data_IF_422968864907
#
_entry.id   IF_422968864907
#
_cell.length_a   1.000
_cell.length_b   1.000
_cell.length_c   1.000
_cell.angle_alpha   90.00
_cell.angle_beta   90.00
_cell.angle_gamma   90.00
#
_symmetry.space_group_name_H-M   'P 1'
#
loop_
_entity.id
_entity.type
_entity.pdbx_description
1 polymer ?
#
# COMPACT_ATOMS: atom_id res chain seq x y z
N UNK A 1 -41.23 -2.73 0.34
CA UNK A 1 -40.40 -2.04 1.32
C UNK A 1 -39.92 -2.84 2.17
N UNK A 2 -38.39 -3.51 1.97
CA UNK A 2 -38.38 -4.27 3.04
C UNK A 2 -37.29 -3.48 3.72
N UNK A 3 -37.59 -2.81 5.11
CA UNK A 3 -36.79 -2.20 6.05
C UNK A 3 -35.86 -3.16 6.58
N UNK A 4 -34.40 -3.09 5.94
CA UNK A 4 -33.24 -3.39 6.62
C UNK A 4 -32.99 -3.09 7.88
N UNK A 5 -33.48 -3.66 9.24
CA UNK A 5 -33.57 -3.26 10.17
C UNK A 5 -31.87 -3.26 10.73
N UNK A 6 -30.92 -1.98 10.48
CA UNK A 6 -29.83 -1.44 10.45
C UNK A 6 -29.64 -2.40 12.37
N UNK A 7 -28.74 -2.86 12.46
CA UNK A 7 -27.81 -3.51 13.67
C UNK A 7 -26.83 -2.41 13.53
N UNK A 8 -27.13 -1.57 13.88
CA UNK A 8 -26.33 -0.14 14.79
C UNK A 8 -25.13 -0.66 15.40
N UNK A 9 -23.85 -0.71 14.68
CA UNK A 9 -22.70 -0.01 15.11
C UNK A 9 -22.33 1.09 14.19
N UNK A 10 -23.01 2.26 15.04
CA UNK A 10 -22.47 3.25 14.15
C UNK A 10 -20.66 3.36 13.70
N UNK A 11 -19.88 2.92 12.88
CA UNK A 11 -18.83 2.92 13.03
C UNK A 11 -18.45 4.44 12.73
N UNK A 12 -17.44 4.64 14.01
CA UNK A 12 -16.86 6.58 14.15
C UNK A 12 -16.42 6.86 12.39
N UNK A 13 -16.17 8.12 12.54
CA UNK A 13 -15.79 8.38 11.30
C UNK A 13 -14.84 8.35 10.63
N UNK A 14 -13.42 7.80 11.65
CA UNK A 14 -11.96 7.19 11.47
C UNK A 14 -11.75 6.20 11.45
N UNK A 15 -12.71 5.06 11.94
CA UNK A 15 -13.12 3.41 11.35
C UNK A 15 -13.33 3.41 9.86
N UNK A 16 -14.35 4.18 9.71
CA UNK A 16 -14.37 3.82 8.26
C UNK A 16 -13.27 4.49 6.80
N UNK A 17 -12.68 5.25 7.45
CA UNK A 17 -11.75 5.83 7.01
C UNK A 17 -10.61 4.82 6.51
N UNK A 18 -10.06 4.41 7.84
CA UNK A 18 -9.37 3.87 8.11
C UNK A 18 -9.71 1.95 7.21
N UNK A 19 -10.51 1.77 6.90
CA UNK A 19 -11.17 0.14 6.61
C UNK A 19 -11.36 0.99 5.02
N UNK A 20 -11.83 2.54 4.21
CA UNK A 20 -11.89 2.59 3.52
C UNK A 20 -10.12 2.80 2.83
N UNK A 21 -9.34 3.38 3.56
CA UNK A 21 -8.09 3.26 3.28
C UNK A 21 -7.19 2.03 2.78
N UNK A 22 -7.65 1.04 4.06
CA UNK A 22 -7.08 -0.34 3.82
C UNK A 22 -7.66 -1.07 2.30
N UNK A 23 -9.34 -1.05 1.94
CA UNK A 23 -9.27 -1.41 0.74
C UNK A 23 -9.20 -0.45 -0.36
N UNK A 24 -8.94 0.40 -0.08
CA UNK A 24 -7.86 1.35 -1.77
C UNK A 24 -6.49 0.90 -1.82
N UNK A 25 -5.59 1.16 -1.02
CA UNK A 25 -4.86 -0.01 -0.78
C UNK A 25 -4.31 -1.23 -1.38
N UNK A 26 -5.21 -2.30 -0.72
CA UNK A 26 -5.52 -3.15 -1.52
C UNK A 26 -5.75 -3.70 -2.68
N UNK A 27 -7.14 -3.14 -3.23
CA UNK A 27 -7.37 -2.73 -4.42
C UNK A 27 -6.47 -2.07 -5.07
N UNK A 28 -5.58 -1.31 -4.94
CA UNK A 28 -4.31 -0.85 -5.72
C UNK A 28 -3.29 -1.52 -5.88
N UNK A 29 -2.96 -2.28 -4.95
CA UNK A 29 -1.90 -3.68 -5.17
C UNK A 29 -2.54 -4.61 -5.68
N UNK A 30 -3.57 -5.48 -6.14
CA UNK A 30 -3.87 -6.05 -6.76
C UNK A 30 -4.18 -5.84 -8.47
N UNK A 31 -4.57 -4.06 -8.47
CA UNK A 31 -4.26 -4.02 -9.80
C UNK A 31 -2.70 -3.95 -10.20
N UNK A 32 -2.19 -3.30 -9.54
CA UNK A 32 -0.68 -3.24 -10.36
C UNK A 32 -0.49 -4.81 -10.28
N UNK A 33 -0.71 -5.88 -9.13
CA UNK A 33 -0.16 -7.30 -10.06
C UNK A 33 -0.34 -7.82 -10.99
N UNK A 34 -1.76 -7.55 -11.25
CA UNK A 34 -2.64 -8.22 -12.21
C UNK A 34 -1.89 -7.27 -14.10
N UNK A 35 -1.90 -6.20 -13.22
CA UNK A 35 -1.00 -5.77 -14.56
C UNK A 35 0.32 -6.00 -14.98
N UNK A 36 0.88 -6.50 -13.94
CA UNK A 36 2.79 -7.28 -14.33
C UNK A 36 2.42 -8.72 -14.80
N UNK A 37 1.72 -9.20 -14.34
CA UNK A 37 1.11 -10.46 -14.67
C UNK A 37 0.17 -10.75 -16.12
N UNK A 38 -0.50 -9.83 -16.32
CA UNK A 38 -1.41 -9.29 -18.05
C UNK A 38 -0.31 -8.76 -19.38
N UNK A 39 1.07 -8.11 -18.35
CA UNK A 39 1.97 -7.72 -19.42
C UNK A 39 3.27 -8.70 -19.60
N UNK A 40 3.61 -9.63 -18.65
CA UNK A 40 3.99 -10.78 -18.57
C UNK A 40 3.61 -11.93 -19.66
N UNK A 41 2.20 -11.97 -19.47
CA UNK A 41 1.48 -13.08 -20.65
C UNK A 41 1.66 -12.25 -21.82
N UNK A 42 1.18 -11.10 -22.18
CA UNK A 42 1.14 -10.96 -23.47
C UNK A 42 2.92 -10.43 -24.21
N UNK A 43 3.97 -10.09 -23.22
CA UNK A 43 5.37 -10.52 -23.52
C UNK A 43 5.74 -11.95 -24.08
N UNK A 44 4.69 -12.96 -23.35
CA UNK A 44 5.34 -14.87 -23.42
C UNK A 44 4.50 -15.11 -24.73
N UNK A 45 3.16 -14.46 -25.25
CA UNK A 45 2.17 -14.78 -26.01
C UNK A 45 2.98 -14.21 -27.48
N UNK A 46 3.35 -12.98 -27.55
CA UNK A 46 4.36 -12.23 -28.95
C UNK A 46 5.77 -13.39 -28.51
N UNK A 47 6.57 -13.71 -28.40
CA UNK A 47 7.59 -14.56 -28.37
C UNK A 47 7.45 -16.17 -28.69
N UNK A 48 6.17 -16.21 -28.25
CA UNK A 48 5.60 -17.31 -29.06
C UNK A 48 5.24 -17.12 -30.74
N UNK A 49 4.65 -16.22 -30.48
CA UNK A 49 4.33 -15.58 -32.17
C UNK A 49 5.65 -15.43 -33.21
N UNK A 50 6.63 -15.10 -32.28
CA UNK A 50 7.63 -15.33 -32.96
C UNK A 50 8.41 -16.20 -33.16
N UNK A 51 8.32 -17.15 -32.16
CA UNK A 51 8.93 -18.65 -32.76
C UNK A 51 8.38 -19.44 -33.16
N UNK A 52 6.79 -19.20 -33.64
CA UNK A 52 6.25 -19.96 -34.98
C UNK A 52 6.50 -19.06 -36.26
N UNK A 53 6.69 -18.05 -36.70
CA UNK A 53 6.92 -17.29 -38.05
C UNK A 53 8.27 -17.01 -37.76
N UNK A 54 9.43 -17.74 -37.24
CA UNK A 54 10.59 -18.29 -37.37
C UNK A 54 11.00 -19.21 -38.41
N UNK A 55 10.06 -20.11 -37.88
CA UNK A 55 10.43 -21.54 -39.06
C UNK A 55 9.60 -21.38 -40.33
N UNK A 56 8.99 -20.54 -40.63
CA UNK A 56 8.55 -19.52 -41.92
C UNK A 56 9.50 -18.85 -42.45
N UNK A 57 10.09 -18.03 -41.88
CA UNK A 57 10.69 -16.89 -42.29
C UNK A 57 12.47 -17.45 -42.73
N UNK A 58 12.47 -18.49 -41.59
CA UNK A 58 13.62 -19.18 -42.18
C UNK A 58 13.87 -19.82 -43.32
N UNK A 59 12.70 -20.41 -43.99
CA UNK A 59 12.57 -20.99 -45.03
C UNK A 59 12.24 -19.91 -46.29
N UNK A 60 11.97 -18.41 -46.05
CA UNK A 60 12.12 -17.51 -47.19
C UNK A 60 13.33 -17.01 -46.95
N UNK A 61 14.12 -17.47 -46.13
CA UNK A 61 15.98 -16.66 -46.13
C UNK A 61 16.27 -17.62 -46.94
N UNK A 62 16.09 -19.26 -46.86
CA UNK A 62 16.91 -20.05 -47.78
C UNK A 62 16.09 -19.82 -49.04
N UNK A 63 14.88 -19.67 -49.49
CA UNK A 63 15.01 -19.66 -50.71
C UNK A 63 15.66 -18.43 -51.33
N UNK A 64 15.56 -16.90 -50.50
CA UNK A 64 16.61 -16.07 -51.09
C UNK A 64 18.00 -16.76 -51.29
N UNK A 65 18.30 -17.03 -50.41
CA UNK A 65 20.18 -17.19 -50.52
C UNK A 65 20.34 -17.96 -51.43
N UNK A 66 19.51 -18.86 -51.69
CA UNK A 66 19.19 -19.80 -53.62
C UNK A 66 19.27 -19.14 -54.69
N UNK A 67 18.66 -18.39 -54.55
CA UNK A 67 18.25 -17.60 -55.64
C UNK A 67 19.75 -15.92 -55.55
N UNK A 68 20.27 -16.00 -54.53
CA UNK A 68 21.14 -14.82 -54.44
C UNK A 68 22.55 -15.72 -54.80
N UNK A 69 22.62 -16.89 -54.83
CA UNK A 69 23.44 -17.82 -55.59
C UNK A 69 23.49 -17.90 -56.65
N UNK A 70 22.84 -18.21 -57.52
CA UNK A 70 22.16 -18.45 -58.71
C UNK A 70 22.61 -16.84 -59.62
N UNK A 71 22.32 -15.56 -58.66
CA UNK A 71 22.60 -14.48 -59.54
C UNK A 71 23.99 -13.96 -59.72
N UNK A 72 24.92 -14.52 -58.26
CA UNK A 72 26.31 -14.84 -58.07
C UNK A 72 26.58 -15.57 -59.58
N UNK A 73 26.44 -16.20 -59.56
CA UNK A 73 26.66 -17.34 -60.61
C UNK A 73 26.32 -16.75 -62.05
N UNK A 74 24.95 -16.12 -62.43
CA UNK A 74 24.78 -16.17 -63.66
C UNK A 74 24.67 -14.39 -63.23
N UNK A 75 25.68 -13.60 -63.26
CA UNK A 75 25.74 -12.21 -63.36
C UNK A 75 25.38 -11.21 -64.31
N UNK A 76 26.60 -11.80 -65.54
CA UNK A 76 26.69 -11.55 -66.88
C UNK A 76 24.58 -11.97 -67.35
N UNK A 77 23.74 -12.27 -66.95
CA UNK A 77 22.81 -13.12 -67.83
C UNK A 77 21.58 -11.95 -66.60
N UNK A 78 21.92 -11.81 -65.93
CA UNK A 78 20.57 -11.33 -64.88
C UNK A 78 21.22 -10.21 -63.58
N UNK A 79 20.81 -8.76 -64.09
CA UNK A 79 21.19 -7.74 -63.37
C UNK A 79 20.12 -7.23 -62.19
N UNK A 80 19.62 -8.32 -61.90
CA UNK A 80 18.49 -8.05 -61.17
C UNK A 80 18.12 -8.57 -59.72
N UNK A 81 18.24 -7.96 -58.45
CA UNK A 81 18.34 -8.84 -57.32
C UNK A 81 17.13 -9.36 -57.38
N UNK A 82 17.13 -10.50 -56.34
CA UNK A 82 15.46 -11.39 -56.21
C UNK A 82 14.81 -10.70 -55.41
N UNK A 83 13.05 -10.70 -56.29
CA UNK A 83 12.42 -10.08 -55.82
C UNK A 83 10.97 -11.05 -55.08
N UNK A 84 10.48 -10.95 -54.13
CA UNK A 84 9.45 -12.05 -54.05
C UNK A 84 7.76 -11.46 -53.81
N UNK A 85 6.82 -11.72 -53.92
CA UNK A 85 5.37 -11.29 -53.47
C UNK A 85 5.38 -11.64 -51.83
N UNK A 86 6.10 -12.59 -51.35
CA UNK A 86 5.82 -13.16 -50.24
C UNK A 86 6.41 -12.32 -48.89
N UNK A 87 7.26 -11.81 -49.31
CA UNK A 87 8.21 -11.24 -48.62
C UNK A 87 8.88 -9.94 -49.13
N UNK A 88 9.55 -9.08 -48.50
CA UNK A 88 10.48 -7.99 -48.70
C UNK A 88 11.80 -8.57 -48.50
N UNK A 89 13.04 -8.05 -48.88
CA UNK A 89 14.13 -8.36 -48.47
C UNK A 89 15.42 -7.12 -48.33
N UNK A 90 16.19 -7.14 -47.57
CA UNK A 90 17.14 -6.65 -47.80
C UNK A 90 18.64 -7.55 -47.50
N UNK A 91 20.00 -6.67 -47.97
CA UNK A 91 21.00 -7.74 -48.08
C UNK A 91 22.27 -5.92 -47.82
N UNK A 92 23.17 -6.61 -46.73
CA UNK A 92 24.07 -5.73 -45.99
C UNK A 92 25.52 -6.38 -46.05
N UNK A 93 26.25 -5.46 -46.12
CA UNK A 93 27.63 -5.70 -46.08
C UNK A 93 27.95 -6.24 -44.57
N UNK A 94 29.63 -6.07 -44.44
CA UNK A 94 30.41 -6.65 -42.91
C UNK A 94 30.66 -5.38 -42.24
N UNK A 95 30.31 -3.71 -43.03
CA UNK A 95 30.01 -2.23 -42.25
C UNK A 95 28.73 -2.49 -42.24
N UNK A 96 28.19 -2.94 -41.90
CA UNK A 96 26.28 -2.75 -41.99
C UNK A 96 26.12 -1.98 -42.83
N UNK A 97 26.55 -1.86 -44.13
CA UNK A 97 26.12 -0.81 -45.31
C UNK A 97 25.08 -1.43 -46.37
N UNK A 98 23.95 -1.07 -46.74
CA UNK A 98 22.80 -1.47 -47.37
C UNK A 98 23.23 -1.61 -48.40
N UNK A 99 23.60 -3.26 -49.30
CA UNK A 99 23.34 -3.29 -50.41
C UNK A 99 22.45 -3.17 -51.27
N UNK A 100 21.41 -3.58 -51.11
CA UNK A 100 20.17 -3.76 -51.82
C UNK A 100 19.07 -3.62 -50.55
N UNK A 101 17.88 -3.11 -50.89
CA UNK A 101 16.45 -3.48 -49.75
C UNK A 101 15.02 -3.18 -50.55
N UNK A 102 14.20 -3.56 -50.56
CA UNK A 102 12.96 -3.55 -50.78
C UNK A 102 12.28 -3.59 -49.47
N UNK A 103 12.64 -3.22 -48.23
CA UNK A 103 11.90 -3.57 -47.08
C UNK A 103 11.00 -2.23 -46.77
N UNK A 104 9.95 -2.47 -46.55
CA UNK A 104 9.17 -0.91 -45.77
C UNK A 104 9.62 -0.46 -44.05
N UNK A 105 10.15 -0.64 -43.38
CA UNK A 105 10.85 -0.59 -42.31
C UNK A 105 12.09 -0.12 -42.83
N UNK A 106 12.15 1.49 -42.04
CA UNK A 106 13.36 2.41 -42.09
C UNK A 106 14.24 1.87 -40.86
N UNK A 107 13.67 1.26 -39.89
CA UNK A 107 14.48 1.43 -38.91
C UNK A 107 14.87 -0.39 -38.19
N UNK A 108 16.34 -0.93 -38.86
CA UNK A 108 16.39 -2.01 -38.46
C UNK A 108 17.12 -2.16 -37.52
N UNK A 109 17.39 -3.10 -36.66
CA UNK A 109 18.26 -4.01 -35.85
C UNK A 109 18.61 -5.22 -36.49
N UNK A 110 20.51 -5.07 -36.16
CA UNK A 110 20.99 -6.16 -36.75
C UNK A 110 21.32 -6.97 -35.62
N UNK A 111 20.80 -7.31 -34.47
CA UNK A 111 21.51 -7.60 -33.33
C UNK A 111 20.64 -8.71 -32.80
N UNK A 112 19.19 -8.64 -32.93
CA UNK A 112 18.18 -9.98 -33.23
C UNK A 112 18.36 -10.60 -34.05
N UNK A 113 18.50 -12.05 -33.97
CA UNK A 113 17.45 -12.78 -35.23
C UNK A 113 16.20 -12.70 -35.82
N UNK A 114 15.35 -12.50 -34.55
CA UNK A 114 14.10 -12.47 -34.86
C UNK A 114 13.46 -11.07 -34.38
N UNK A 115 12.54 -10.08 -35.03
CA UNK A 115 11.71 -9.38 -34.13
C UNK A 115 10.99 -8.72 -34.88
N UNK A 116 10.08 -7.95 -34.05
CA UNK A 116 8.88 -7.35 -34.43
C UNK A 116 9.17 -6.10 -34.17
N UNK A 117 9.20 -4.69 -35.55
CA UNK A 117 9.08 -3.31 -35.28
C UNK A 117 7.92 -2.91 -35.60
N UNK A 118 6.87 -1.97 -34.87
CA UNK A 118 6.03 -1.47 -35.56
C UNK A 118 5.11 -2.46 -36.47
N UNK A 119 4.63 -2.31 -37.96
CA UNK A 119 3.50 -3.16 -38.51
C UNK A 119 4.47 -4.55 -39.05
N UNK A 120 5.54 -4.66 -38.74
CA UNK A 120 6.55 -5.56 -39.63
C UNK A 120 7.35 -6.49 -38.82
N UNK A 121 7.79 -7.92 -38.87
CA UNK A 121 8.52 -8.87 -38.83
C UNK A 121 9.85 -9.20 -39.11
N UNK A 122 10.68 -8.78 -38.56
CA UNK A 122 12.06 -8.82 -39.46
C UNK A 122 13.04 -9.73 -39.28
N UNK A 123 13.56 -11.02 -40.17
CA UNK A 123 14.47 -11.99 -39.68
C UNK A 123 15.60 -12.02 -40.05
N UNK A 124 16.83 -12.08 -39.52
CA UNK A 124 18.23 -11.55 -39.57
C UNK A 124 19.10 -13.36 -39.73
N UNK A 125 19.31 -13.33 -41.07
CA UNK A 125 20.40 -14.57 -41.55
C UNK A 125 21.44 -14.41 -41.71
N UNK A 126 22.50 -15.09 -41.61
CA UNK A 126 23.93 -14.69 -41.88
C UNK A 126 24.12 -15.97 -43.08
N UNK A 127 24.21 -15.74 -44.32
CA UNK A 127 24.57 -17.00 -45.25
C UNK A 127 25.88 -17.35 -44.82
N UNK A 128 26.13 -18.72 -45.02
CA UNK A 128 27.23 -19.48 -45.06
C UNK A 128 28.69 -18.99 -45.78
N UNK A 129 28.44 -17.99 -47.24
CA UNK A 129 29.40 -17.77 -47.82
C UNK A 129 28.36 -16.32 -48.23
N UNK A 130 29.50 -15.41 -48.78
CA UNK A 130 29.30 -14.14 -49.12
C UNK A 130 28.94 -13.53 -50.12
N UNK A 131 27.69 -14.34 -50.66
CA UNK A 131 27.07 -13.92 -51.98
C UNK A 131 27.15 -12.39 -52.84
N UNK A 132 27.75 -11.91 -53.41
CA UNK A 132 27.36 -10.60 -53.58
C UNK A 132 27.93 -9.86 -52.98
N UNK A 133 28.70 -10.12 -51.97
CA UNK A 133 29.19 -8.90 -50.38
C UNK A 133 28.40 -9.53 -49.49
N UNK A 134 26.70 -10.18 -49.09
CA UNK A 134 26.55 -10.17 -48.35
C UNK A 134 26.48 -10.51 -47.09
N UNK A 135 26.56 -9.90 -46.05
CA UNK A 135 27.03 -10.34 -44.59
C UNK A 135 25.73 -10.81 -43.68
N UNK A 136 24.96 -9.98 -44.21
CA UNK A 136 23.70 -10.38 -43.53
C UNK A 136 22.11 -10.36 -44.44
N UNK A 137 21.31 -10.72 -44.45
CA UNK A 137 19.93 -10.86 -45.38
C UNK A 137 18.92 -10.73 -44.14
N UNK A 138 18.01 -9.90 -44.64
CA UNK A 138 17.32 -9.69 -43.93
C UNK A 138 15.83 -9.61 -44.43
N UNK A 139 15.12 -10.37 -44.18
CA UNK A 139 13.44 -10.87 -44.52
C UNK A 139 12.39 -10.39 -43.95
N UNK A 140 11.77 -9.30 -44.72
CA UNK A 140 10.58 -8.43 -43.40
C UNK A 140 9.24 -9.17 -44.11
N UNK A 141 7.99 -9.29 -43.33
CA UNK A 141 6.79 -10.11 -43.32
C UNK A 141 6.11 -9.05 -42.94
N UNK A 142 4.87 -8.12 -43.22
CA UNK A 142 4.22 -7.81 -42.58
C UNK A 142 3.25 -8.75 -40.81
N UNK A 143 3.11 -8.08 -39.95
CA UNK A 143 2.71 -8.41 -38.97
C UNK A 143 1.27 -7.99 -38.79
N UNK A 144 0.41 -8.98 -38.93
CA UNK A 144 -0.90 -9.01 -39.33
C UNK A 144 -2.12 -8.67 -38.26
N UNK A 145 -1.25 -8.86 -36.76
CA UNK A 145 -1.85 -8.98 -35.72
C UNK A 145 -3.07 -9.63 -35.11
N UNK A 146 -2.82 -10.60 -35.98
CA UNK A 146 -3.96 -11.68 -35.55
C UNK A 146 -4.05 -12.31 -34.53
N UNK A 147 -2.68 -12.49 -34.11
CA UNK A 147 -2.45 -13.50 -32.65
C UNK A 147 -2.54 -12.52 -31.93
N UNK A 148 -2.64 -10.97 -31.72
CA UNK A 148 -2.97 -10.22 -30.66
C UNK A 148 -4.62 -10.31 -30.42
N UNK A 149 -5.64 -9.94 -31.80
CA UNK A 149 -6.89 -10.16 -31.70
C UNK A 149 -7.41 -11.65 -30.91
N UNK A 150 -6.83 -12.42 -31.30
CA UNK A 150 -7.53 -13.58 -30.84
C UNK A 150 -6.91 -14.23 -29.14
N UNK A 151 -5.71 -13.60 -28.28
CA UNK A 151 -5.94 -13.27 -27.19
C UNK A 151 -6.36 -12.01 -26.31
N UNK A 152 -6.38 -11.10 -27.41
CA UNK A 152 -6.62 -9.80 -26.17
C UNK A 152 -8.34 -10.06 -25.44
N UNK A 153 -9.39 -10.34 -26.11
CA UNK A 153 -10.33 -10.43 -25.32
C UNK A 153 -10.50 -12.07 -24.01
N UNK A 154 -9.79 -12.62 -24.33
CA UNK A 154 -9.15 -13.99 -23.07
C UNK A 154 -8.32 -13.44 -22.55
N UNK A 155 -7.57 -11.90 -22.88
CA UNK A 155 -6.61 -11.29 -21.67
C UNK A 155 -7.59 -10.18 -20.77
N UNK A 156 -8.77 -9.48 -21.77
CA UNK A 156 -9.58 -9.07 -20.56
C UNK A 156 -10.54 -9.56 -19.92
N UNK A 157 -11.41 -10.72 -20.37
CA UNK A 157 -12.08 -11.97 -19.19
C UNK A 157 -11.29 -12.41 -17.98
N UNK A 158 -10.05 -12.52 -18.50
CA UNK A 158 -9.23 -13.81 -17.85
C UNK A 158 -8.69 -12.17 -16.12
N UNK A 159 -8.50 -10.94 -16.80
CA UNK A 159 -8.16 -10.14 -15.87
C UNK A 159 -9.10 -9.08 -15.04
N UNK A 160 -10.61 -9.47 -15.76
CA UNK A 160 -11.59 -8.89 -15.17
C UNK A 160 -12.11 -9.73 -14.49
N UNK A 161 -12.45 -11.02 -14.24
CA UNK A 161 -12.79 -11.97 -13.64
C UNK A 161 -11.52 -12.51 -12.54
N UNK A 162 -10.30 -12.23 -12.53
CA UNK A 162 -9.21 -12.25 -11.45
C UNK A 162 -9.58 -10.89 -10.30
N UNK A 163 -9.63 -10.08 -11.21
CA UNK A 163 -9.65 -8.90 -10.47
C UNK A 163 -11.11 -8.72 -9.60
N UNK A 164 -12.41 -9.17 -9.82
CA UNK A 164 -13.66 -9.70 -9.26
C UNK A 164 -13.23 -10.91 -8.09
N UNK A 165 -12.53 -11.97 -8.51
CA UNK A 165 -12.15 -12.80 -7.45
C UNK A 165 -11.57 -12.30 -6.13
N UNK A 166 -10.27 -11.44 -6.60
CA UNK A 166 -9.26 -10.63 -6.15
C UNK A 166 -9.98 -9.44 -4.81
N UNK A 167 -10.62 -8.85 -5.29
CA UNK A 167 -12.50 -8.30 -4.50
C UNK A 167 -12.93 -9.24 -3.13
N UNK A 168 -13.52 -9.93 -3.94
CA UNK A 168 -14.42 -10.81 -3.06
C UNK A 168 -13.64 -11.42 -2.30
N UNK A 169 -12.11 -12.09 -2.26
CA UNK A 169 -11.16 -12.40 -1.11
C UNK A 169 -10.73 -11.06 -0.47
N UNK A 170 -10.73 -10.03 -0.60
CA UNK A 170 -10.19 -8.97 0.18
C UNK A 170 -11.34 -8.66 1.39
N UNK A 171 -12.66 -9.04 0.67
CA UNK A 171 -14.02 -8.71 1.02
C UNK A 171 -14.01 -9.58 2.38
N UNK A 172 -13.73 -10.90 2.09
CA UNK A 172 -13.72 -11.97 3.35
C UNK A 172 -12.47 -12.22 4.36
N UNK A 173 -11.22 -11.47 3.88
CA UNK A 173 -10.20 -11.02 4.72
C UNK A 173 -10.80 -10.28 5.67
N UNK A 174 -11.23 -9.15 4.98
CA UNK A 174 -11.78 -7.84 5.90
C UNK A 174 -13.05 -8.06 7.02
N UNK A 175 -14.05 -9.15 6.27
CA UNK A 175 -14.82 -9.79 7.38
C UNK A 175 -14.30 -10.54 8.56
N UNK A 176 -13.51 -11.24 7.93
CA UNK A 176 -12.72 -12.70 9.21
C UNK A 176 -11.82 -12.07 9.73
N UNK A 177 -11.64 -10.60 9.53
CA UNK A 177 -10.19 -10.23 10.76
C UNK A 177 -10.65 -8.92 11.39
N UNK A 178 -10.87 -8.37 10.33
CA UNK A 178 -11.30 -6.89 11.48
C UNK A 178 -12.33 -7.14 12.62
N UNK A 179 -13.28 -7.33 11.73
CA UNK A 179 -14.54 -7.53 13.05
C UNK A 179 -14.28 -7.95 13.87
N UNK A 180 -13.28 -9.46 13.92
CA UNK A 180 -13.17 -9.55 15.61
C UNK A 180 -12.17 -8.74 15.84
N UNK A 181 -11.34 -8.20 15.68
CA UNK A 181 -10.63 -7.55 16.32
C UNK A 181 -11.34 -6.00 16.63
N UNK A 182 -12.72 -6.01 15.89
CA UNK A 182 -13.11 -4.30 16.48
C UNK A 182 -13.75 -4.56 18.06
N UNK A 183 -14.42 -5.99 18.37
CA UNK A 183 -15.32 -6.62 19.18
C UNK A 183 -14.38 -6.59 20.38
N UNK A 184 -12.85 -7.01 20.21
CA UNK A 184 -12.49 -6.86 21.18
C UNK A 184 -11.52 -5.88 21.83
N UNK A 185 -11.51 -4.95 20.84
CA UNK A 185 -11.38 -3.55 21.44
C UNK A 185 -12.73 -2.84 21.80
N UNK A 186 -14.11 -3.39 21.34
CA UNK A 186 -15.20 -2.52 22.14
C UNK A 186 -15.30 -3.26 23.73
N UNK A 187 -15.13 -4.66 23.54
CA UNK A 187 -15.16 -5.04 24.67
C UNK A 187 -14.54 -4.67 25.80
N UNK A 188 -12.92 -4.39 25.57
CA UNK A 188 -11.70 -3.90 26.32
C UNK A 188 -12.36 -2.55 26.62
N UNK A 189 -12.67 -1.35 26.07
CA UNK A 189 -13.24 -0.07 26.40
C UNK A 189 -14.60 -0.16 26.76
N UNK A 190 -15.38 -1.50 27.06
CA UNK A 190 -16.35 -1.65 27.75
C UNK A 190 -16.03 -2.05 29.42
N UNK A 191 -15.18 -3.01 29.60
CA UNK A 191 -14.50 -3.31 30.58
C UNK A 191 -13.44 -2.46 31.34
N UNK A 192 -13.33 -1.45 30.64
CA UNK A 192 -12.26 -0.29 31.54
C UNK A 192 -13.31 0.60 32.04
N UNK A 193 -14.84 1.06 31.54
CA UNK A 193 -14.93 1.62 31.61
C UNK A 193 -15.62 1.08 32.83
N UNK A 194 -16.66 -0.08 32.68
CA UNK A 194 -17.54 -0.78 33.83
C UNK A 194 -16.26 -1.04 35.26
N UNK A 195 -15.06 -1.63 35.23
CA UNK A 195 -14.27 -1.67 36.20
C UNK A 195 -14.06 -0.49 36.40
N UNK A 196 -13.70 0.67 35.83
CA UNK A 196 -13.34 2.12 36.64
C UNK A 196 -14.70 2.80 37.40
N UNK A 197 -15.41 2.31 37.16
CA UNK A 197 -16.86 3.19 37.82
C UNK A 197 -17.39 2.08 38.89
N UNK A 198 -16.86 0.49 38.86
CA UNK A 198 -17.03 -0.44 40.23
C UNK A 198 -15.54 0.12 40.60
N UNK A 199 -14.77 0.40 40.70
CA UNK A 199 -13.56 0.37 41.66
C UNK A 199 -13.93 2.16 42.34
N UNK A 200 -14.18 3.29 41.63
CA UNK A 200 -14.32 4.80 41.96
C UNK A 200 -15.43 4.55 43.27
N UNK A 201 -16.65 3.64 43.44
CA UNK A 201 -17.42 3.79 44.52
C UNK A 201 -16.37 3.06 45.78
N UNK A 202 -15.93 2.07 45.85
CA UNK A 202 -14.94 1.79 47.12
C UNK A 202 -13.72 2.60 47.50
N UNK A 203 -13.28 2.87 46.24
CA UNK A 203 -11.93 3.82 46.65
C UNK A 203 -12.79 5.52 47.69
N UNK A 204 -13.39 5.61 46.85
CA UNK A 204 -14.56 7.31 47.85
C UNK A 204 -14.77 6.85 49.05
N UNK A 205 -15.58 5.60 49.38
CA UNK A 205 -15.88 5.82 50.52
C UNK A 205 -14.70 4.98 51.28
N UNK A 206 -13.94 4.68 51.13
CA UNK A 206 -12.13 4.65 51.24
C UNK A 206 -11.63 5.98 52.42
N UNK A 207 -12.17 6.80 51.16
CA UNK A 207 -11.19 8.13 51.32
C UNK A 207 -12.05 9.00 52.49
N UNK A 208 -13.49 8.40 51.91
CA UNK A 208 -14.59 9.82 52.96
C UNK A 208 -14.59 9.42 54.00
N UNK A 209 -13.90 7.88 54.68
CA UNK A 209 -13.89 7.26 55.52
C UNK A 209 -12.50 8.10 56.69
N UNK A 210 -11.16 8.35 55.55
CA UNK A 210 -10.43 8.75 55.90
C UNK A 210 -10.62 10.40 56.49
N UNK A 211 -11.17 10.98 55.40
CA UNK A 211 -11.22 12.02 56.24
C UNK A 211 -12.32 12.52 56.95
N UNK A 212 -13.36 11.73 57.87
CA UNK A 212 -13.92 11.25 58.69
C UNK A 212 -12.79 11.41 59.75
N UNK A 213 -12.13 11.13 60.20
CA UNK A 213 -11.31 10.75 60.96
C UNK A 213 -10.14 11.91 61.73
N UNK A 214 -10.82 12.44 62.96
CA UNK A 214 -10.19 13.34 63.41
C UNK A 214 -8.65 13.02 63.35
N UNK A 215 -7.69 14.04 62.59
CA UNK A 215 -6.25 13.33 62.70
C UNK A 215 -5.40 14.17 64.02
N UNK A 216 -6.30 15.15 64.94
CA UNK A 216 -5.38 15.54 66.09
C UNK A 216 -5.72 14.94 67.01
N UNK A 217 -6.58 13.67 67.10
CA UNK A 217 -6.86 12.80 68.13
C UNK A 217 -6.00 11.48 68.44
N UNK A 218 -5.09 11.44 66.93
CA UNK A 218 -3.92 10.28 66.49
C UNK A 218 -2.73 10.59 66.82
N UNK A 219 -1.92 9.43 67.31
CA UNK A 219 -0.69 9.52 67.99
C UNK A 219 -0.07 9.49 66.76
N UNK A 220 1.31 10.20 66.26
CA UNK A 220 1.80 10.13 65.39
C UNK A 220 2.53 9.10 64.35
N UNK A 221 2.21 7.76 65.10
CA UNK A 221 2.35 6.83 64.20
C UNK A 221 1.28 6.27 63.69
N UNK A 222 0.07 6.42 64.14
CA UNK A 222 -1.58 6.16 63.99
C UNK A 222 -1.86 7.20 62.61
N UNK A 223 -1.53 8.52 62.74
CA UNK A 223 -1.31 9.16 61.50
C UNK A 223 -0.82 9.16 60.34
N UNK A 224 0.60 8.86 60.63
CA UNK A 224 1.14 8.47 59.47
C UNK A 224 0.73 7.32 58.48
N UNK A 225 0.13 6.04 59.15
CA UNK A 225 -0.77 5.31 58.72
C UNK A 225 -1.07 5.46 57.63
N UNK A 226 -2.43 6.25 58.35
CA UNK A 226 -3.92 6.70 57.26
C UNK A 226 -3.43 7.73 56.51
N UNK A 227 -2.71 8.44 57.11
CA UNK A 227 -1.82 9.34 55.53
C UNK A 227 -1.73 8.29 54.59
N UNK A 228 -0.70 6.97 54.53
CA UNK A 228 -0.33 6.04 53.95
C UNK A 228 -1.86 5.30 52.83
N UNK A 229 -2.71 4.98 53.68
CA UNK A 229 -3.70 4.57 53.03
C UNK A 229 -4.47 5.75 52.28
N UNK A 230 -4.77 7.33 52.17
CA UNK A 230 -4.92 8.19 51.92
C UNK A 230 -4.46 8.19 50.46
N UNK A 231 -2.97 8.58 50.72
CA UNK A 231 -2.61 8.52 49.23
C UNK A 231 -2.47 7.45 48.46
N UNK A 232 -2.58 5.91 49.09
CA UNK A 232 -2.54 4.60 48.26
C UNK A 232 -3.80 4.69 47.12
N UNK A 233 -5.24 5.00 48.15
CA UNK A 233 -6.68 5.42 47.45
C UNK A 233 -6.73 6.93 46.33
N UNK A 234 -6.43 7.87 46.42
CA UNK A 234 -6.06 8.87 45.79
C UNK A 234 -4.81 8.13 44.57
N UNK A 235 -4.02 7.61 44.73
CA UNK A 235 -3.23 7.36 43.76
C UNK A 235 -4.06 6.19 43.08
N UNK A 236 -4.52 5.07 43.48
CA UNK A 236 -5.85 4.05 42.59
C UNK A 236 -6.29 4.81 41.67
N UNK A 237 -7.33 6.11 42.12
CA UNK A 237 -8.42 6.42 41.99
C UNK A 237 -7.77 7.51 40.25
N UNK A 238 -6.52 8.02 40.75
CA UNK A 238 -5.78 8.71 39.81
C UNK A 238 -5.86 7.81 38.30
N UNK A 239 -4.87 6.58 38.84
CA UNK A 239 -4.46 5.56 37.86
C UNK A 239 -5.78 5.07 36.59
N UNK A 240 -6.95 5.30 37.62
CA UNK A 240 -8.55 4.43 36.90
C UNK A 240 -8.58 6.10 35.86
N UNK A 241 -8.53 6.78 36.72
CA UNK A 241 -9.11 8.04 35.97
C UNK A 241 -8.16 8.59 34.33
N UNK A 242 -6.89 7.68 34.46
CA UNK A 242 -6.00 8.21 33.58
C UNK A 242 -6.63 7.25 32.42
N UNK A 243 -6.57 5.76 33.13
CA UNK A 243 -6.65 4.70 31.92
C UNK A 243 -8.02 5.04 31.07
N UNK A 244 -9.25 5.79 31.65
CA UNK A 244 -10.32 6.05 31.42
C UNK A 244 -10.11 6.86 30.16
N UNK A 245 -9.43 7.97 30.58
CA UNK A 245 -8.94 9.11 29.63
C UNK A 245 -8.13 8.67 28.30
N UNK A 246 -7.20 7.91 28.81
CA UNK A 246 -6.69 7.24 26.97
C UNK A 246 -7.46 6.41 26.74
N UNK A 247 -8.46 5.61 26.98
CA UNK A 247 -9.12 4.39 26.23
C UNK A 247 -10.51 5.73 25.93
N UNK A 248 -10.82 6.34 26.28
CA UNK A 248 -12.35 7.13 25.70
C UNK A 248 -12.06 7.98 24.87
N UNK A 249 -10.35 8.69 25.18
CA UNK A 249 -9.99 9.65 24.29
C UNK A 249 -10.98 10.25 23.10
N UNK A 250 -10.64 9.05 22.40
CA UNK A 250 -11.61 9.16 20.64
C UNK A 250 -12.71 9.29 20.86
N UNK A 251 -13.56 9.87 21.96
CA UNK A 251 -15.10 10.12 22.02
C UNK A 251 -15.50 11.50 22.70
N UNK A 252 -14.42 11.57 23.23
CA UNK A 252 -14.94 12.92 24.14
C UNK A 252 -14.73 13.99 23.40
N UNK A 253 -15.99 15.27 23.53
CA UNK A 253 -16.25 16.42 22.46
C UNK A 253 -15.60 17.00 23.23
N UNK A 254 -14.78 17.94 22.74
CA UNK A 254 -13.47 19.07 23.24
C UNK A 254 -14.49 19.72 23.92
N UNK A 255 -14.89 20.31 25.63
CA UNK A 255 -15.31 21.26 26.15
C UNK A 255 -14.61 22.50 26.33
N UNK A 256 -14.01 23.19 25.38
CA UNK A 256 -13.60 24.39 25.67
C UNK A 256 -14.38 25.25 26.47
N UNK A 257 -13.36 25.79 27.10
CA UNK A 257 -13.66 27.15 27.88
C UNK A 257 -12.37 28.04 28.26
N UNK A 258 -12.95 29.09 28.71
CA UNK A 258 -11.86 30.71 29.10
C UNK A 258 -11.29 29.75 30.68
N UNK A 259 -9.84 29.17 30.68
CA UNK A 259 -9.56 28.88 32.05
C UNK A 259 -8.11 29.72 32.18
N UNK A 260 -8.29 29.80 34.00
CA UNK A 260 -7.00 30.89 34.58
C UNK A 260 -6.35 29.78 34.72
N UNK A 261 -5.11 29.33 33.76
CA UNK A 261 -3.95 28.50 34.20
C UNK A 261 -3.50 28.20 35.23
N UNK A 262 -3.45 29.75 35.54
CA UNK A 262 -2.32 30.34 36.58
C UNK A 262 -2.72 29.91 38.22
N UNK A 263 -4.27 29.34 38.36
CA UNK A 263 -5.05 28.70 38.92
C UNK A 263 -5.01 27.62 38.82
N UNK A 264 -5.30 27.26 37.85
CA UNK A 264 -5.22 25.30 37.68
C UNK A 264 -3.47 24.92 38.41
N UNK A 265 -2.76 25.39 37.92
CA UNK A 265 -1.14 25.53 38.11
C UNK A 265 -1.09 25.18 39.68
N UNK A 266 -1.46 26.41 39.95
CA UNK A 266 -1.63 26.61 42.06
C UNK A 266 -2.64 25.36 42.36
N UNK A 267 -3.09 25.04 42.02
CA UNK A 267 -4.46 23.71 42.70
C UNK A 267 -3.47 22.55 42.42
N UNK A 268 -2.40 22.09 40.70
CA UNK A 268 -2.28 21.11 40.69
C UNK A 268 -0.91 21.14 41.77
N UNK A 269 -0.27 21.89 41.91
CA UNK A 269 1.04 22.01 43.29
C UNK A 269 0.70 21.79 44.18
N UNK A 270 -0.63 22.66 45.04
CA UNK A 270 -1.21 22.16 46.38
C UNK A 270 -1.68 20.63 46.64
N UNK A 271 -2.08 19.88 45.44
CA UNK A 271 -2.28 18.92 45.46
C UNK A 271 -0.88 17.51 45.14
N UNK A 272 -0.01 17.97 44.71
CA UNK A 272 1.15 17.34 44.83
C UNK A 272 1.84 17.64 46.13
N UNK A 273 1.50 18.47 46.69
CA UNK A 273 2.48 18.96 48.03
C UNK A 273 2.76 18.19 49.01
N UNK A 274 1.95 17.16 49.29
CA UNK A 274 2.05 15.76 50.37
C UNK A 274 2.53 15.13 49.98
N UNK A 275 2.57 14.45 48.27
CA UNK A 275 3.41 13.85 47.74
C UNK A 275 4.89 13.75 47.90
N UNK A 276 4.97 15.51 47.33
CA UNK A 276 6.04 15.61 47.30
C UNK A 276 7.36 16.05 48.32
N UNK A 277 6.97 16.60 50.32
CA UNK A 277 6.97 16.27 50.94
C UNK A 277 7.46 14.79 51.60
N UNK A 278 6.29 14.04 51.52
CA UNK A 278 7.15 12.43 51.61
C UNK A 278 8.61 12.08 50.88
N UNK A 279 8.45 12.34 49.38
CA UNK A 279 9.48 12.37 48.59
C UNK A 279 10.75 13.38 48.66
N UNK A 280 10.54 13.85 49.99
CA UNK A 280 11.79 15.20 50.08
C UNK A 280 12.16 16.23 49.08
N UNK A 281 10.82 16.32 48.06
CA UNK A 281 10.98 17.29 46.86
C UNK A 281 10.80 18.14 47.23
N UNK A 282 11.24 19.77 46.96
CA UNK A 282 10.66 20.73 47.26
C UNK A 282 10.13 21.31 45.73
N UNK A 283 9.25 22.48 45.76
CA UNK A 283 8.83 22.35 44.57
C UNK A 283 9.25 24.05 44.53
N UNK A 284 9.35 24.20 43.35
CA UNK A 284 10.12 25.70 43.09
C UNK A 284 9.42 26.86 42.35
N UNK A 285 8.68 27.58 42.29
CA UNK A 285 7.05 27.88 41.57
C UNK A 285 7.82 29.39 40.76
N UNK A 286 7.52 29.60 39.70
CA UNK A 286 7.47 30.77 39.02
C UNK A 286 6.49 31.01 38.37
N UNK A 287 5.01 31.21 38.76
CA UNK A 287 3.89 31.40 38.12
C UNK A 287 3.33 32.39 37.50
N UNK A 288 3.05 33.33 36.26
CA UNK A 288 2.57 34.52 36.01
C UNK A 288 1.06 34.19 36.55
N UNK A 289 0.70 35.30 37.35
CA UNK A 289 -0.80 35.63 37.59
C UNK A 289 -1.25 35.95 36.55
N UNK A 290 -2.62 36.00 36.60
CA UNK A 290 -3.76 35.70 35.36
C UNK A 290 -3.81 35.52 33.78
N UNK A 291 -2.96 34.14 34.08
CA UNK A 291 -2.80 33.80 32.71
C UNK A 291 -4.14 32.84 32.32
N UNK A 292 -4.78 33.51 31.25
CA UNK A 292 -5.83 33.00 30.29
C UNK A 292 -5.89 31.73 29.05
N UNK A 293 -6.22 30.44 29.15
CA UNK A 293 -5.94 29.54 27.84
C UNK A 293 -7.21 28.73 27.59
N UNK A 294 -7.91 29.48 26.32
CA UNK A 294 -9.15 28.47 25.70
C UNK A 294 -8.67 27.17 25.18
N UNK A 295 -9.30 26.32 26.44
CA UNK A 295 -8.76 24.76 26.32
C UNK A 295 -9.95 24.18 27.20
N UNK A 296 -9.97 22.68 27.09
CA UNK A 296 -10.40 21.84 27.84
C UNK A 296 -9.64 21.76 29.34
N UNK A 297 -10.71 21.60 30.24
CA UNK A 297 -10.28 21.73 31.73
C UNK A 297 -9.43 20.33 32.13
N UNK A 298 -10.23 19.25 31.74
CA UNK A 298 -9.83 18.00 31.94
C UNK A 298 -8.10 17.77 31.36
N UNK A 299 -8.19 18.27 29.73
CA UNK A 299 -7.25 17.69 29.16
C UNK A 299 -5.82 18.71 29.95
N UNK A 300 -5.98 20.08 30.15
CA UNK A 300 -4.94 20.86 30.16
C UNK A 300 -4.69 20.30 31.74
N UNK A 301 -5.58 19.50 33.04
CA UNK A 301 -4.93 19.26 34.36
C UNK A 301 -4.12 18.37 33.94
N UNK A 302 -4.08 17.22 32.63
CA UNK A 302 -3.60 16.07 33.15
C UNK A 302 -2.32 16.32 32.20
N UNK A 303 -2.22 17.60 31.22
CA UNK A 303 -0.62 17.94 30.80
C UNK A 303 0.11 18.58 31.87
N UNK A 304 -0.43 19.07 33.15
CA UNK A 304 0.06 19.53 33.71
C UNK A 304 0.71 18.77 35.26
#
# INVERSE_FOLDING_TARGET
MLVLKNSGIDLTSSETRTLLGFSLLYSFLVLVILSVVTFLYYQFQKDLMLQEKRQILQNYSNDFVIRLKDLHVNIDKHNIYPRNEKYESAIFDSDKKEIFSTLKSSNISLDDVIYSSGNQIHFIKEPESYYLGSKYIIIEIPDDHLWFEEIKDKMIISFLAAFLFMILIGYFISKLFLRPMRDALHLLDRFIKDTTHELNTPITAIITNIEMIDKSLLDEKLAKKINRIEIGAKTISNIYEDLTFVTLNNQIISNNEDLNLSNILKQRVDFFKSLAIMKKITFKLNIKDDVFLFCDNKKISKLI
#
